data_IF_870429534883
#
_entry.id   IF_870429534883
#
_cell.length_a   1.000
_cell.length_b   1.000
_cell.length_c   1.000
_cell.angle_alpha   90.00
_cell.angle_beta   90.00
_cell.angle_gamma   90.00
#
_symmetry.space_group_name_H-M   'P 1'
#
loop_
_entity.id
_entity.type
_entity.pdbx_description
1 polymer ?
#
# COMPACT_ATOMS: atom_id res chain seq x y z
N UNK A 1 7.83 -26.50 7.02
CA UNK A 1 7.20 -25.38 7.08
C UNK A 1 5.74 -25.64 6.95
N UNK A 2 4.80 -25.35 7.50
CA UNK A 2 3.26 -25.77 6.65
C UNK A 2 2.96 -24.36 6.79
N UNK A 3 2.05 -24.43 5.79
CA UNK A 3 1.16 -23.35 5.43
C UNK A 3 -0.06 -23.06 6.37
N UNK A 4 -0.22 -22.46 7.01
CA UNK A 4 -1.40 -22.34 8.01
C UNK A 4 -2.87 -21.91 7.44
N UNK A 5 -2.60 -20.59 6.59
CA UNK A 5 -3.34 -19.98 5.97
C UNK A 5 -2.94 -19.43 4.60
N UNK A 6 -3.48 -19.53 3.49
CA UNK A 6 -2.86 -19.00 1.83
C UNK A 6 -3.27 -17.80 2.21
N UNK A 7 -4.50 -17.01 2.27
CA UNK A 7 -4.69 -15.97 2.15
C UNK A 7 -5.73 -15.17 3.45
N UNK A 8 -4.56 -15.09 4.34
CA UNK A 8 -5.47 -14.35 5.53
C UNK A 8 -5.72 -12.64 5.24
N UNK A 9 -5.49 -12.27 4.27
CA UNK A 9 -5.76 -10.69 4.08
C UNK A 9 -5.03 -10.12 3.02
N UNK A 10 -5.89 -8.79 2.64
CA UNK A 10 -5.22 -8.03 1.77
C UNK A 10 -4.34 -6.67 2.09
N UNK A 11 -3.44 -6.59 1.45
CA UNK A 11 -2.60 -5.11 2.52
C UNK A 11 -2.88 -4.21 1.21
N UNK A 12 -2.99 -2.71 1.91
CA UNK A 12 -2.93 -1.73 0.68
C UNK A 12 -1.22 -2.02 0.51
N UNK A 13 -1.16 -1.07 -0.54
CA UNK A 13 -0.14 -0.59 -0.85
C UNK A 13 0.64 0.65 0.50
N UNK A 14 -0.12 1.44 0.93
CA UNK A 14 0.87 1.94 2.15
C UNK A 14 1.28 1.30 2.80
N UNK A 15 0.38 0.89 3.94
CA UNK A 15 0.80 -0.65 5.20
C UNK A 15 1.97 -1.37 4.52
N UNK A 16 2.29 -1.65 2.93
CA UNK A 16 3.58 -2.29 2.63
C UNK A 16 4.65 -1.19 2.78
N UNK A 17 4.28 -0.31 2.38
CA UNK A 17 5.73 1.12 2.35
C UNK A 17 5.77 1.59 3.87
N UNK A 18 4.59 1.57 5.23
CA UNK A 18 4.82 1.79 6.14
C UNK A 18 5.61 1.04 7.19
N UNK A 19 5.56 -0.54 6.40
CA UNK A 19 6.07 -1.66 7.59
C UNK A 19 7.55 -1.85 6.82
N UNK A 20 7.47 -1.54 5.35
CA UNK A 20 8.67 -1.32 5.24
C UNK A 20 9.71 -0.22 5.57
N UNK A 21 9.13 0.71 5.38
CA UNK A 21 9.90 2.15 6.14
C UNK A 21 10.15 1.78 7.92
N UNK A 22 9.45 0.95 8.27
CA UNK A 22 9.97 0.48 9.59
C UNK A 22 10.56 -0.43 10.17
N UNK A 23 11.27 -1.03 9.07
CA UNK A 23 11.98 -1.67 8.71
C UNK A 23 13.93 -1.42 8.95
N UNK A 24 13.65 0.12 8.26
CA UNK A 24 14.99 1.10 7.62
C UNK A 24 14.69 1.41 6.15
N UNK A 25 13.72 0.77 5.66
CA UNK A 25 14.02 1.04 4.10
C UNK A 25 13.76 2.42 3.86
N UNK A 26 14.93 3.10 3.25
CA UNK A 26 14.75 4.28 2.83
C UNK A 26 15.45 4.61 1.39
N UNK A 27 15.28 5.26 0.43
CA UNK A 27 16.09 6.30 -0.56
C UNK A 27 17.22 6.19 -0.21
N UNK A 28 17.76 6.70 0.95
CA UNK A 28 18.82 7.76 1.06
C UNK A 28 20.08 6.20 0.72
N UNK A 29 21.41 6.81 0.70
CA UNK A 29 22.46 5.99 1.10
C UNK A 29 22.83 5.53 2.02
N UNK A 30 21.69 6.14 3.61
CA UNK A 30 22.10 4.97 4.68
C UNK A 30 20.96 3.19 4.66
N UNK A 31 20.53 3.11 3.14
CA UNK A 31 19.65 2.10 3.07
C UNK A 31 20.82 1.16 3.25
N UNK A 32 21.62 0.83 2.88
CA UNK A 32 23.19 -0.42 3.20
C UNK A 32 23.08 -0.80 4.65
N UNK A 33 22.66 0.46 5.78
CA UNK A 33 22.67 -0.37 7.26
C UNK A 33 21.27 -0.99 7.37
N UNK A 34 20.47 -0.92 6.76
CA UNK A 34 18.71 -1.66 7.06
C UNK A 34 19.27 -2.97 6.68
N UNK A 35 18.15 -3.51 7.77
CA UNK A 35 17.89 -5.27 7.65
C UNK A 35 17.10 -5.30 6.52
N UNK A 36 17.02 -5.24 5.48
CA UNK A 36 15.87 -5.20 4.46
C UNK A 36 16.84 -5.74 3.15
N UNK A 37 16.12 -7.01 2.83
CA UNK A 37 16.71 -8.12 1.70
C UNK A 37 16.84 -7.10 0.56
N UNK A 38 17.69 -6.73 -0.66
CA UNK A 38 17.58 -6.73 -2.09
C UNK A 38 15.75 -6.60 -2.64
N UNK A 39 15.10 -7.73 -3.01
CA UNK A 39 14.10 -7.45 -2.92
C UNK A 39 12.74 -6.69 -2.33
N UNK A 40 13.03 -6.18 -1.04
CA UNK A 40 12.20 -5.80 -0.46
C UNK A 40 12.30 -4.10 -0.59
N UNK A 41 13.45 -4.01 -0.64
CA UNK A 41 14.02 -2.79 -1.54
C UNK A 41 13.33 -2.35 -3.14
N UNK A 42 13.76 -3.57 -3.96
CA UNK A 42 13.16 -3.08 -5.09
C UNK A 42 10.91 -2.89 -5.04
N UNK A 43 11.15 -3.48 -4.40
CA UNK A 43 9.30 -3.14 -3.62
C UNK A 43 9.07 -1.91 -3.33
N UNK A 44 9.92 -1.16 -2.58
CA UNK A 44 9.78 0.09 -1.60
C UNK A 44 10.03 0.75 -2.77
N UNK A 45 10.73 0.84 -3.61
CA UNK A 45 11.29 2.12 -4.34
C UNK A 45 10.50 1.97 -5.74
N UNK A 46 9.60 0.81 -5.97
CA UNK A 46 8.52 1.25 -6.84
C UNK A 46 7.16 1.84 -6.18
N UNK A 47 6.78 1.14 -5.00
CA UNK A 47 5.84 2.02 -4.33
C UNK A 47 5.98 3.02 -3.90
N UNK A 48 7.06 3.81 -3.60
CA UNK A 48 7.35 5.40 -3.37
C UNK A 48 7.44 5.91 -4.69
N UNK A 49 7.23 5.71 -5.32
CA UNK A 49 6.58 5.69 -7.04
C UNK A 49 5.07 6.45 -7.21
N UNK A 50 4.84 5.65 -6.41
CA UNK A 50 3.23 5.57 -6.37
C UNK A 50 2.44 6.40 -5.92
N UNK A 51 1.24 6.40 -5.89
CA UNK A 51 0.58 7.09 -4.60
C UNK A 51 0.44 6.82 -3.25
N UNK A 52 0.75 5.45 -3.09
CA UNK A 52 0.85 5.36 -1.57
C UNK A 52 2.24 6.38 -0.58
N UNK A 53 3.10 6.52 -1.34
CA UNK A 53 3.90 7.23 -0.60
C UNK A 53 3.47 8.91 0.25
N UNK A 54 2.46 9.43 -0.35
CA UNK A 54 1.98 10.37 0.40
C UNK A 54 0.46 10.49 1.22
N UNK A 55 0.33 9.15 1.01
CA UNK A 55 -1.19 8.51 1.78
C UNK A 55 -0.84 8.49 3.43
N UNK A 56 -1.89 8.89 4.33
CA UNK A 56 -1.52 8.37 5.67
C UNK A 56 -2.84 7.69 6.02
N UNK A 57 -2.41 6.99 7.24
CA UNK A 57 -2.98 5.67 7.59
C UNK A 57 -5.12 6.98 8.08
N UNK A 58 -4.85 7.27 8.88
CA UNK A 58 -6.23 8.59 8.74
C UNK A 58 -6.82 9.07 7.55
N UNK A 59 -6.09 9.37 6.53
CA UNK A 59 -6.67 9.66 5.09
C UNK A 59 -7.46 8.24 4.54
N UNK A 60 -7.14 6.97 4.84
CA UNK A 60 -7.36 5.81 4.09
C UNK A 60 -8.53 5.24 4.93
N UNK A 61 -8.90 5.41 6.73
CA UNK A 61 -9.68 4.68 7.11
C UNK A 61 -10.92 6.08 7.11
N UNK A 62 -10.66 7.57 6.93
CA UNK A 62 -11.50 8.16 6.49
C UNK A 62 -12.63 8.09 4.77
N UNK A 63 -11.84 7.46 4.40
CA UNK A 63 -12.16 7.23 2.98
C UNK A 63 -12.94 5.75 2.93
N UNK A 64 -12.24 4.88 3.95
CA UNK A 64 -12.80 3.54 3.71
C UNK A 64 -14.63 4.03 4.99
N UNK A 65 -14.59 4.63 5.44
CA UNK A 65 -15.47 5.29 5.89
C UNK A 65 -17.33 5.41 5.29
N UNK A 66 -16.27 7.01 4.08
CA UNK A 66 -17.20 7.53 3.33
C UNK A 66 -17.65 6.44 2.37
N UNK A 67 -16.70 5.26 1.87
CA UNK A 67 -17.24 4.09 0.61
C UNK A 67 -18.25 3.39 1.30
N UNK A 68 -18.10 3.14 3.03
CA UNK A 68 -19.23 2.26 3.26
C UNK A 68 -20.78 3.00 2.61
N UNK A 69 -21.04 4.14 2.25
CA UNK A 69 -22.57 4.07 1.72
C UNK A 69 -22.94 3.94 0.55
N UNK A 70 -21.87 3.12 -0.39
CA UNK A 70 -21.67 3.28 -1.59
C UNK A 70 -21.72 1.57 -2.31
N UNK A 71 -21.64 0.96 -0.74
CA UNK A 71 -21.63 -0.37 -1.07
C UNK A 71 -20.70 -1.30 -2.13
N UNK A 72 -19.43 -0.38 -2.36
CA UNK A 72 -18.22 -1.20 -2.74
C UNK A 72 -17.61 -2.59 -2.13
N UNK A 73 -17.43 -3.37 -3.09
CA UNK A 73 -16.52 -4.51 -2.87
C UNK A 73 -14.95 -4.34 -1.66
N UNK A 74 -14.62 -5.17 -0.87
CA UNK A 74 -13.40 -4.56 0.06
C UNK A 74 -11.98 -4.71 -1.01
N UNK A 75 -12.58 -5.74 -2.69
CA UNK A 75 -11.37 -5.51 -3.29
C UNK A 75 -11.64 -3.99 -4.05
N UNK A 76 -12.62 -3.65 -4.24
CA UNK A 76 -12.81 -2.63 -5.37
C UNK A 76 -12.42 -1.18 -4.36
N UNK A 77 -12.62 -1.02 -3.46
CA UNK A 77 -12.01 -0.25 -1.87
C UNK A 77 -10.51 -0.08 -2.40
N UNK A 78 -10.04 -1.22 -2.18
CA UNK A 78 -8.76 -1.41 -1.95
C UNK A 78 -8.02 -1.07 -3.10
N UNK A 79 -8.69 -1.08 -4.50
CA UNK A 79 -7.57 -1.35 -5.75
C UNK A 79 -7.98 0.62 -5.84
N UNK A 80 -8.83 1.15 -5.81
CA UNK A 80 -9.19 3.03 -5.38
C UNK A 80 -8.37 3.49 -4.85
N UNK A 81 -8.07 3.10 -3.44
CA UNK A 81 -6.68 3.43 -2.60
C UNK A 81 -5.55 3.28 -3.10
N UNK A 82 -5.15 2.11 -3.51
CA UNK A 82 -3.80 2.05 -4.63
C UNK A 82 -3.90 2.61 -5.83
N UNK A 83 -4.57 3.09 -6.29
CA UNK A 83 -4.34 3.73 -7.88
C UNK A 83 -4.38 4.92 -7.53
N UNK A 84 -5.37 5.36 -7.04
CA UNK A 84 -6.05 6.78 -6.41
C UNK A 84 -5.95 7.36 -7.84
N UNK A 85 -7.43 7.00 -8.39
CA UNK A 85 -7.85 7.48 -9.34
C UNK A 85 -7.89 9.18 -9.76
N UNK A 86 -7.39 9.96 -10.74
CA UNK A 86 -7.60 11.48 -11.30
C UNK A 86 -8.64 11.86 -12.00
N UNK A 87 -8.98 10.69 -13.08
CA UNK A 87 -10.28 10.78 -13.68
C UNK A 87 -11.10 10.19 -13.87
N UNK A 88 -12.56 10.23 -13.95
CA UNK A 88 -13.49 9.29 -13.88
C UNK A 88 -13.23 8.06 -14.57
N UNK A 89 -12.64 8.04 -15.99
CA UNK A 89 -12.18 6.93 -16.42
C UNK A 89 -11.48 5.78 -15.48
N UNK A 90 -10.43 6.04 -14.98
CA UNK A 90 -9.39 5.15 -13.81
C UNK A 90 -10.75 4.49 -13.27
N UNK A 91 -12.06 5.05 -12.25
CA UNK A 91 -12.60 4.64 -11.82
C UNK A 91 -13.38 3.36 -12.50
N UNK A 92 -13.66 3.26 -13.94
CA UNK A 92 -14.43 2.21 -14.15
C UNK A 92 -13.26 1.30 -15.17
N UNK A 93 -11.97 1.21 -14.27
CA UNK A 93 -11.15 0.35 -15.21
C UNK A 93 -10.55 -0.70 -14.01
#
# INVERSE_FOLDING_TARGET
MKILEANAGALTNYEVVDFLRSKGAAIDSTRVLAQVSPSEYKVYDYLVQTAACNQTREHINEFVDKCKIYGLAKAEVLNIINIRPTSIIDIYT
#
